data_IF_242764051287
#
_entry.id   IF_242764051287
#
_cell.length_a   1.000
_cell.length_b   1.000
_cell.length_c   1.000
_cell.angle_alpha   90.00
_cell.angle_beta   90.00
_cell.angle_gamma   90.00
#
_symmetry.space_group_name_H-M   'P 1'
#
loop_
_entity.id
_entity.type
_entity.pdbx_description
1 polymer ?
#
# COMPACT_ATOMS: atom_id res chain seq x y z
N UNK A 1 -3.65 -21.28 23.80
CA UNK A 1 -2.77 -21.12 22.90
C UNK A 1 -2.67 -20.42 21.81
N UNK A 2 -2.02 -19.10 21.88
CA UNK A 2 -2.04 -18.26 20.55
C UNK A 2 -1.82 -19.32 19.61
N UNK A 3 -2.04 -19.27 18.44
CA UNK A 3 -1.92 -19.70 16.72
C UNK A 3 -0.65 -19.71 16.13
N UNK A 4 0.33 -18.64 16.76
CA UNK A 4 1.48 -18.48 16.99
C UNK A 4 2.23 -19.33 17.57
N UNK A 5 2.07 -20.11 18.80
CA UNK A 5 3.11 -20.58 19.85
C UNK A 5 2.79 -21.81 18.84
N UNK A 6 2.41 -22.51 17.92
CA UNK A 6 2.27 -23.95 17.31
C UNK A 6 3.62 -23.86 16.26
N UNK A 7 4.38 -22.40 15.97
CA UNK A 7 4.90 -22.37 14.37
C UNK A 7 6.45 -22.90 14.67
N UNK A 8 6.98 -23.00 13.98
CA UNK A 8 8.33 -23.39 14.47
C UNK A 8 8.92 -22.35 14.55
N UNK A 9 10.50 -21.93 14.77
CA UNK A 9 11.18 -20.76 14.67
C UNK A 9 11.68 -20.07 13.47
N UNK A 10 11.70 -20.88 12.85
CA UNK A 10 11.77 -20.63 11.30
C UNK A 10 10.61 -19.82 10.65
N UNK A 11 9.82 -20.33 10.90
CA UNK A 11 8.26 -19.89 10.41
C UNK A 11 7.61 -18.29 11.07
N UNK A 12 7.95 -18.33 12.69
CA UNK A 12 8.13 -17.41 13.41
C UNK A 12 8.97 -15.83 12.97
N UNK A 13 9.97 -16.26 12.45
CA UNK A 13 11.15 -15.86 12.37
C UNK A 13 10.76 -14.57 10.85
N UNK A 14 10.48 -15.61 9.73
CA UNK A 14 9.83 -14.98 8.55
C UNK A 14 8.79 -14.34 9.03
N UNK A 15 7.07 -15.08 9.42
CA UNK A 15 6.32 -13.85 9.61
C UNK A 15 6.27 -12.56 10.42
N UNK A 16 7.56 -12.57 11.12
CA UNK A 16 8.18 -11.36 12.24
C UNK A 16 8.28 -9.89 11.11
N UNK A 17 9.10 -10.65 9.85
CA UNK A 17 9.60 -10.08 9.03
C UNK A 17 8.71 -9.40 7.67
N UNK A 18 7.94 -10.37 7.58
CA UNK A 18 6.55 -10.14 6.86
C UNK A 18 5.79 -8.79 7.58
N UNK A 19 5.40 -9.14 8.82
CA UNK A 19 4.96 -8.44 9.51
C UNK A 19 5.35 -6.69 9.66
N UNK A 20 6.53 -6.87 9.84
CA UNK A 20 7.51 -5.34 9.94
C UNK A 20 7.61 -4.65 8.50
N UNK A 21 7.58 -5.42 7.42
CA UNK A 21 7.87 -5.39 5.99
C UNK A 21 6.36 -4.59 5.39
N UNK A 22 5.08 -5.21 5.72
CA UNK A 22 3.96 -4.38 5.90
C UNK A 22 4.16 -3.22 6.58
N UNK A 23 4.06 -3.34 8.00
CA UNK A 23 4.06 -1.96 8.81
C UNK A 23 5.06 -0.76 7.96
N UNK A 24 5.97 -1.18 7.63
CA UNK A 24 6.99 -0.03 7.06
C UNK A 24 6.40 0.16 5.46
N UNK A 25 6.10 -0.70 4.94
CA UNK A 25 5.15 -0.63 3.13
C UNK A 25 4.06 0.89 4.06
N UNK A 26 3.31 0.46 5.08
CA UNK A 26 1.69 1.01 5.65
C UNK A 26 2.13 2.23 5.74
N UNK A 27 3.42 2.79 6.34
CA UNK A 27 3.69 3.94 6.96
C UNK A 27 4.40 4.84 5.45
N UNK A 28 4.82 4.12 4.43
CA UNK A 28 5.27 5.24 2.99
C UNK A 28 3.77 4.97 2.54
N UNK A 29 2.98 4.37 2.56
CA UNK A 29 2.33 5.04 1.86
C UNK A 29 1.09 6.08 2.22
N UNK A 30 0.73 5.80 3.75
CA UNK A 30 0.43 6.83 4.77
C UNK A 30 1.17 8.28 4.09
N UNK A 31 2.42 8.16 4.32
CA UNK A 31 3.23 9.47 3.90
C UNK A 31 3.16 9.89 2.47
N UNK A 32 2.80 9.23 1.47
CA UNK A 32 3.10 9.69 0.30
C UNK A 32 1.36 9.92 0.51
N UNK A 33 0.49 9.73 0.54
CA UNK A 33 -1.41 9.80 0.81
C UNK A 33 -0.88 11.29 1.78
N UNK A 34 -0.28 11.74 2.31
CA UNK A 34 -0.63 12.87 3.14
C UNK A 34 0.43 13.91 2.29
N UNK A 35 1.21 13.40 1.27
CA UNK A 35 1.88 14.17 0.04
C UNK A 35 0.96 14.84 -0.76
N UNK A 36 0.49 13.63 -1.22
CA UNK A 36 -0.78 13.91 -2.43
C UNK A 36 -1.87 15.15 -1.98
N UNK A 37 -2.22 14.97 -0.53
CA UNK A 37 -3.32 16.01 -0.05
C UNK A 37 -2.95 17.33 0.29
N UNK A 38 -1.69 16.72 0.57
CA UNK A 38 -1.12 18.59 0.56
C UNK A 38 -0.58 19.18 -1.01
N UNK A 39 -1.16 18.51 -1.96
CA UNK A 39 -0.82 19.15 -2.96
C UNK A 39 1.21 18.85 -3.57
N UNK A 40 1.32 17.87 -2.88
CA UNK A 40 3.02 18.07 -3.31
C UNK A 40 3.04 17.27 -4.51
N UNK A 41 3.70 17.50 -5.93
CA UNK A 41 3.66 16.98 -7.05
C UNK A 41 4.59 15.32 -6.73
N UNK A 42 3.53 14.49 -7.55
CA UNK A 42 4.37 13.36 -7.75
C UNK A 42 5.81 13.02 -8.74
N UNK A 43 6.85 12.69 -7.86
CA UNK A 43 7.50 12.12 -9.06
C UNK A 43 8.18 11.02 -9.87
N UNK A 44 7.24 11.13 -11.34
CA UNK A 44 7.38 9.75 -11.92
C UNK A 44 8.46 8.75 -12.43
N UNK A 45 9.00 7.70 -12.66
CA UNK A 45 10.06 7.01 -12.81
C UNK A 45 10.32 7.63 -13.93
N UNK A 46 10.01 8.04 -15.03
CA UNK A 46 10.80 9.05 -16.04
C UNK A 46 11.05 10.63 -16.09
N UNK A 47 10.54 10.70 -14.14
CA UNK A 47 11.27 12.24 -14.30
C UNK A 47 10.12 13.45 -14.64
N UNK A 48 8.85 13.08 -14.98
CA UNK A 48 7.92 13.54 -15.25
C UNK A 48 7.33 14.15 -13.38
N UNK A 49 6.48 15.01 -13.16
CA UNK A 49 6.06 15.33 -12.19
C UNK A 49 4.01 15.55 -12.76
N UNK A 50 3.45 14.56 -11.57
CA UNK A 50 2.15 14.21 -12.21
C UNK A 50 1.65 15.20 -10.72
N UNK A 51 0.13 16.12 -10.89
CA UNK A 51 -0.38 16.50 -9.67
C UNK A 51 -1.93 15.66 -9.66
N UNK A 52 -1.19 15.06 -8.41
CA UNK A 52 -2.30 13.49 -8.14
C UNK A 52 -3.34 14.25 -7.30
N UNK A 53 -3.38 15.59 -7.03
CA UNK A 53 -4.61 16.12 -6.07
C UNK A 53 -5.80 16.81 -6.99
N UNK A 54 -5.09 17.06 -8.31
CA UNK A 54 -6.07 17.48 -9.41
C UNK A 54 -6.87 15.91 -10.17
N UNK A 55 -6.15 15.19 -10.00
CA UNK A 55 -6.87 13.69 -10.62
C UNK A 55 -8.06 13.12 -9.39
N UNK A 56 -9.49 13.37 -10.09
CA UNK A 56 -10.12 12.88 -9.04
C UNK A 56 -10.30 11.27 -7.77
N UNK A 57 -9.61 10.61 -9.18
CA UNK A 57 -9.26 8.84 -8.21
C UNK A 57 -8.14 9.39 -7.49
N UNK A 58 -7.31 9.26 -7.82
CA UNK A 58 -5.96 9.50 -7.37
C UNK A 58 -6.19 10.25 -5.76
N UNK A 59 -6.56 11.43 -6.08
CA UNK A 59 -7.51 11.97 -4.95
C UNK A 59 -8.11 11.77 -3.78
N UNK A 60 -9.12 10.68 -4.07
CA UNK A 60 -10.35 9.93 -3.59
C UNK A 60 -9.59 8.58 -3.17
N UNK A 61 -8.45 8.07 -3.74
CA UNK A 61 -8.03 6.97 -2.83
C UNK A 61 -6.73 7.44 -1.90
N UNK A 62 -6.13 8.87 -1.78
CA UNK A 62 -5.26 9.54 -0.47
C UNK A 62 -6.36 9.16 0.10
N UNK A 63 -7.37 10.03 0.28
CA UNK A 63 -8.36 10.15 1.25
C UNK A 63 -9.09 8.57 1.54
N UNK A 64 -8.93 8.08 0.96
CA UNK A 64 -9.26 6.53 1.42
C UNK A 64 -8.51 5.87 2.25
N UNK A 65 -7.28 5.97 1.76
CA UNK A 65 -5.70 5.39 2.21
C UNK A 65 -5.25 5.80 3.95
N UNK A 66 -5.79 7.24 3.59
CA UNK A 66 -5.61 8.29 5.03
C UNK A 66 -6.08 7.74 6.23
N UNK A 67 -7.39 7.46 5.88
CA UNK A 67 -8.90 7.66 6.93
C UNK A 67 -9.19 6.12 6.89
N UNK A 68 -9.34 5.18 6.16
CA UNK A 68 -9.06 3.63 6.14
C UNK A 68 -8.89 2.86 6.11
N UNK A 69 -7.60 2.79 4.68
CA UNK A 69 -7.05 1.26 4.63
C UNK A 69 -5.11 1.63 5.44
N UNK A 70 -4.77 2.56 5.62
CA UNK A 70 -3.72 2.98 6.71
C UNK A 70 -3.91 2.39 7.79
N UNK A 71 -5.02 3.19 8.47
CA UNK A 71 -5.34 2.70 10.17
C UNK A 71 -5.99 1.25 10.23
N UNK A 72 -6.76 1.09 9.32
CA UNK A 72 -6.91 -0.84 9.13
C UNK A 72 -6.09 -1.57 9.30
N UNK A 73 -4.55 -1.39 8.01
CA UNK A 73 -3.64 -2.00 8.21
C UNK A 73 -3.03 -2.21 9.53
N UNK A 74 -2.59 -0.82 10.34
CA UNK A 74 -2.23 -0.70 11.13
C UNK A 74 -3.14 -1.86 12.91
N UNK A 75 -4.45 -1.81 12.60
CA UNK A 75 -5.43 -2.10 13.03
C UNK A 75 -5.39 -3.74 13.31
N UNK A 76 -4.82 -4.39 12.20
CA UNK A 76 -4.66 -5.79 11.53
C UNK A 76 -3.34 -6.00 12.12
N UNK A 77 -2.85 -5.46 12.06
CA UNK A 77 -0.91 -6.02 12.79
C UNK A 77 -1.16 -5.78 14.07
N UNK A 78 -1.80 -4.94 14.81
CA UNK A 78 -2.09 -4.71 16.46
C UNK A 78 -3.00 -6.45 16.43
N UNK A 79 -3.91 -6.49 15.60
CA UNK A 79 -4.48 -7.49 15.64
C UNK A 79 -4.44 -9.25 15.67
N UNK A 80 -3.24 -9.20 15.01
CA UNK A 80 -1.99 -10.39 14.75
C UNK A 80 -1.91 -11.03 16.31
N UNK A 81 -1.41 -10.15 16.80
CA UNK A 81 -1.13 -10.61 18.26
C UNK A 81 -2.15 -10.74 18.84
N UNK A 82 -3.16 -10.22 19.17
CA UNK A 82 -4.40 -10.21 20.03
C UNK A 82 -5.70 -11.38 19.95
N UNK A 83 -5.69 -11.35 18.31
CA UNK A 83 -6.70 -12.49 17.48
C UNK A 83 -6.50 -12.30 16.39
N UNK A 84 -5.10 -13.41 16.54
CA UNK A 84 -4.49 -13.86 15.09
C UNK A 84 -5.54 -14.37 14.19
N UNK A 85 -6.43 -14.78 14.16
CA UNK A 85 -7.30 -14.96 13.00
C UNK A 85 -8.09 -13.94 12.19
N UNK A 86 -8.73 -12.89 13.39
CA UNK A 86 -9.26 -12.14 12.78
C UNK A 86 -8.29 -10.99 12.04
N UNK A 87 -7.12 -10.75 12.82
CA UNK A 87 -6.03 -10.01 12.36
C UNK A 87 -5.30 -10.53 10.87
N UNK A 88 -4.81 -11.30 10.86
CA UNK A 88 -4.84 -12.20 9.53
C UNK A 88 -6.09 -12.08 8.51
N UNK A 89 -7.31 -12.19 8.64
CA UNK A 89 -8.30 -11.76 8.07
C UNK A 89 -8.36 -10.56 7.32
N UNK A 90 -8.27 -9.51 8.71
CA UNK A 90 -8.67 -8.06 7.75
C UNK A 90 -7.18 -7.84 7.19
N UNK A 91 -6.08 -7.86 7.61
CA UNK A 91 -4.73 -7.90 6.63
C UNK A 91 -5.16 -8.44 5.43
N UNK A 92 -5.72 -9.53 5.12
CA UNK A 92 -6.07 -10.02 3.52
C UNK A 92 -6.96 -9.34 2.71
N UNK A 93 -7.73 -8.28 3.40
CA UNK A 93 -8.40 -7.58 3.28
C UNK A 93 -8.17 -5.90 2.18
N UNK A 94 -7.32 -5.38 3.58
CA UNK A 94 -6.53 -4.60 3.41
C UNK A 94 -5.61 -4.85 2.14
N UNK A 95 -4.83 -5.93 1.96
CA UNK A 95 -3.71 -6.39 1.26
C UNK A 95 -4.55 -6.19 -0.54
N UNK A 96 -5.63 -6.79 -0.30
CA UNK A 96 -6.65 -6.27 -1.81
C UNK A 96 -7.13 -5.36 -1.85
N UNK A 97 -7.27 -3.78 -1.25
CA UNK A 97 -7.44 -2.63 -1.16
C UNK A 97 -6.30 -2.39 -1.85
N UNK A 98 -4.73 -2.12 -1.08
CA UNK A 98 -3.69 -1.80 -2.07
C UNK A 98 -3.58 -2.42 -2.78
N UNK A 99 -3.44 -3.89 -2.93
CA UNK A 99 -3.36 -3.86 -5.08
C UNK A 99 -4.50 -3.20 -5.68
N UNK A 100 -5.76 -3.50 -5.69
CA UNK A 100 -6.32 -2.52 -6.20
C UNK A 100 -6.32 -1.41 -6.64
N UNK A 101 -5.59 -0.10 -5.52
CA UNK A 101 -5.61 0.92 -5.38
C UNK A 101 -4.19 1.50 -6.45
N UNK A 102 -3.19 0.31 -6.37
CA UNK A 102 -2.11 0.19 -7.28
C UNK A 102 -2.77 -0.20 -8.85
N UNK A 103 -3.55 -0.95 -9.00
CA UNK A 103 -3.71 -1.10 -10.45
C UNK A 103 -4.23 0.66 -11.12
N UNK A 104 -5.29 1.12 -10.58
CA UNK A 104 -6.22 1.62 -10.55
C UNK A 104 -5.26 3.19 -10.99
N UNK A 105 -4.19 3.54 -9.87
CA UNK A 105 -3.12 4.44 -9.60
C UNK A 105 -2.45 4.64 -11.47
N UNK A 106 -1.85 3.33 -11.58
CA UNK A 106 -1.29 2.52 -12.82
C UNK A 106 -2.22 3.22 -14.12
N UNK A 107 -3.32 2.49 -13.85
CA UNK A 107 -4.11 2.76 -15.29
C UNK A 107 -4.50 4.02 -15.19
N UNK A 108 -4.62 4.72 -14.36
CA UNK A 108 -4.72 6.40 -14.97
C UNK A 108 -3.67 7.30 -15.29
N UNK A 109 -2.43 6.95 -14.66
CA UNK A 109 -1.44 7.69 -15.24
C UNK A 109 -1.17 7.32 -16.62
N UNK A 110 -1.30 5.72 -17.03
CA UNK A 110 -1.21 5.05 -18.25
C UNK A 110 -2.03 5.94 -19.25
N UNK A 111 -2.96 6.00 -18.57
CA UNK A 111 -4.30 6.37 -19.81
C UNK A 111 -3.90 8.59 -20.08
N UNK A 112 -4.00 8.86 -18.87
CA UNK A 112 -3.72 10.25 -19.10
C UNK A 112 -2.60 10.86 -19.32
N UNK A 113 -1.17 10.53 -18.95
CA UNK A 113 0.02 10.91 -18.71
C UNK A 113 1.00 10.47 -19.84
N UNK A 114 0.52 9.07 -20.24
CA UNK A 114 1.41 8.20 -20.89
C UNK A 114 2.61 8.53 -21.24
N UNK A 115 3.03 8.14 -20.06
CA UNK A 115 4.39 8.17 -19.56
C UNK A 115 5.77 6.65 -20.31
N UNK A 116 6.78 7.41 -20.15
CA UNK A 116 7.62 6.45 -20.96
C UNK A 116 8.14 5.69 -19.98
N UNK A 117 7.60 4.22 -20.62
CA UNK A 117 7.61 3.16 -19.81
C UNK A 117 9.20 2.79 -19.75
N UNK A 118 10.39 2.96 -18.81
CA UNK A 118 11.12 2.48 -18.36
C UNK A 118 11.40 1.35 -17.03
N UNK A 119 11.98 0.65 -17.13
CA UNK A 119 12.44 -0.38 -16.00
C UNK A 119 11.93 -0.12 -14.41
N UNK A 120 12.51 0.98 -14.02
CA UNK A 120 11.69 1.51 -12.55
C UNK A 120 10.39 1.45 -12.95
N UNK A 121 9.69 1.59 -13.47
CA UNK A 121 8.29 1.55 -13.68
C UNK A 121 7.32 -0.01 -13.60
N UNK A 122 8.12 -1.14 -13.76
CA UNK A 122 7.92 -2.32 -13.77
C UNK A 122 8.12 -2.55 -11.78
N UNK A 123 9.19 -1.77 -11.09
CA UNK A 123 9.18 -1.71 -9.57
C UNK A 123 8.09 -1.08 -9.00
N UNK A 124 7.31 0.33 -9.21
CA UNK A 124 6.63 1.02 -8.78
C UNK A 124 5.46 0.94 -9.03
N UNK A 125 5.11 0.54 -10.29
CA UNK A 125 3.71 -0.06 -10.84
C UNK A 125 3.75 -1.39 -11.56
N UNK A 126 3.96 -2.42 -10.83
CA UNK A 126 4.07 -3.84 -11.21
C UNK A 126 2.91 -4.69 -12.30
N UNK A 127 1.64 -3.50 -11.69
CA UNK A 127 0.80 -4.04 -13.35
C UNK A 127 0.35 -3.64 -14.00
N UNK A 128 1.24 -2.20 -14.43
CA UNK A 128 0.93 -1.48 -15.20
C UNK A 128 1.65 -2.03 -17.06
N UNK A 129 0.93 -3.14 -17.80
CA UNK A 129 1.74 -3.45 -18.83
C UNK A 129 0.49 -3.78 -19.72
#
# INVERSE_FOLDING_TARGET
MSVLDGLTVGSRIILYVILLAIALFTLLVLWAQVGVIRGKPFENPDGTKDDWHEQKILYGIAWADIFVACPVSIAALIMIFAAPRWGFYTMGLVSFWFVWTNVMTTVTSLRFEKPRVTPQWIVVFPLGQ
#
